data_IF_925331468515
#
_entry.id   IF_925331468515
#
_cell.length_a   1.000
_cell.length_b   1.000
_cell.length_c   1.000
_cell.angle_alpha   90.00
_cell.angle_beta   90.00
_cell.angle_gamma   90.00
#
_symmetry.space_group_name_H-M   'P 1'
#
loop_
_entity.id
_entity.type
_entity.pdbx_description
1 polymer ?
#
# COMPACT_ATOMS: atom_id res chain seq x y z
N UNK A 1 -30.58 15.32 5.92
CA UNK A 1 -29.89 14.43 6.47
C UNK A 1 -28.72 15.54 6.26
N UNK A 2 -27.81 16.77 6.52
CA UNK A 2 -26.95 17.19 5.96
C UNK A 2 -25.31 16.49 6.34
N UNK A 3 -24.50 16.24 5.69
CA UNK A 3 -23.49 14.92 5.92
C UNK A 3 -22.55 15.65 6.63
N UNK A 4 -22.46 15.42 8.27
CA UNK A 4 -21.28 16.15 9.34
C UNK A 4 -20.45 16.07 8.38
N UNK A 5 -19.08 17.26 8.48
CA UNK A 5 -18.01 17.81 8.22
C UNK A 5 -17.35 16.40 8.23
N UNK A 6 -17.54 15.99 9.55
CA UNK A 6 -16.98 14.59 9.95
C UNK A 6 -17.22 13.41 8.76
N UNK A 7 -18.07 13.55 8.72
CA UNK A 7 -18.51 11.97 7.97
C UNK A 7 -17.97 12.18 6.11
N UNK A 8 -18.34 13.28 5.62
CA UNK A 8 -17.58 14.10 4.79
C UNK A 8 -16.11 13.66 4.78
N UNK A 9 -15.11 14.12 5.84
CA UNK A 9 -13.78 13.32 6.09
C UNK A 9 -13.49 12.01 6.07
N UNK A 10 -14.33 11.18 6.68
CA UNK A 10 -14.28 10.03 6.56
C UNK A 10 -14.26 9.33 5.29
N UNK A 11 -15.62 9.91 4.29
CA UNK A 11 -15.82 9.26 3.50
C UNK A 11 -14.28 9.76 2.27
N UNK A 12 -13.61 10.87 2.28
CA UNK A 12 -12.37 11.18 1.54
C UNK A 12 -11.59 10.40 2.08
N UNK A 13 -11.16 10.24 3.33
CA UNK A 13 -9.89 8.97 4.02
C UNK A 13 -10.52 7.49 2.70
N UNK A 14 -11.40 7.33 3.37
CA UNK A 14 -11.81 5.70 2.73
C UNK A 14 -11.42 5.78 1.12
N UNK A 15 -11.91 7.10 0.22
CA UNK A 15 -11.01 6.98 -1.13
C UNK A 15 -9.47 7.04 -1.35
N UNK A 16 -8.58 7.85 -0.27
CA UNK A 16 -7.72 8.18 -0.23
C UNK A 16 -6.73 6.47 -0.09
N UNK A 17 -7.46 5.99 1.23
CA UNK A 17 -6.83 5.05 1.68
C UNK A 17 -7.03 3.68 0.14
N UNK A 18 -8.01 3.97 -0.33
CA UNK A 18 -8.36 3.11 -1.24
C UNK A 18 -7.74 3.26 -2.88
N UNK A 19 -7.05 4.57 -2.83
CA UNK A 19 -6.15 4.95 -3.90
C UNK A 19 -4.89 4.61 -3.59
N UNK A 20 -4.49 4.22 -2.25
CA UNK A 20 -3.07 3.90 -1.71
C UNK A 20 -2.76 2.96 -2.03
N UNK A 21 -3.90 1.97 -1.66
CA UNK A 21 -4.00 0.81 -1.50
C UNK A 21 -3.44 0.08 -3.05
N UNK A 22 -4.52 0.66 -3.75
CA UNK A 22 -4.54 -0.16 -5.31
C UNK A 22 -3.22 0.35 -5.80
N UNK A 23 -2.63 1.66 -5.77
CA UNK A 23 -1.02 1.66 -6.03
C UNK A 23 0.45 1.00 -5.22
N UNK A 24 -0.43 0.97 -4.44
CA UNK A 24 0.81 -0.46 -3.97
C UNK A 24 0.83 -1.80 -4.24
N UNK A 25 -0.10 -2.05 -4.51
CA UNK A 25 -0.40 -3.49 -5.46
C UNK A 25 -0.14 -3.17 -6.65
N UNK A 26 0.21 -1.84 -7.28
CA UNK A 26 0.68 -1.89 -8.53
C UNK A 26 2.31 -2.02 -8.55
N UNK A 27 2.52 -1.23 -7.51
CA UNK A 27 4.25 -1.11 -7.13
C UNK A 27 4.51 -2.31 -6.81
N UNK A 28 4.05 -3.13 -6.35
CA UNK A 28 4.69 -4.60 -5.81
C UNK A 28 4.43 -5.64 -7.11
N UNK A 29 3.41 -5.39 -7.83
CA UNK A 29 3.42 -5.93 -9.13
C UNK A 29 4.67 -5.61 -9.87
N UNK A 30 5.24 -4.18 -10.05
CA UNK A 30 6.17 -3.74 -10.77
C UNK A 30 7.52 -4.23 -10.26
N UNK A 31 7.58 -4.04 -8.93
CA UNK A 31 8.49 -5.16 -8.19
C UNK A 31 8.94 -6.43 -8.61
N UNK A 32 7.83 -7.56 -8.92
CA UNK A 32 7.65 -8.62 -8.97
C UNK A 32 8.55 -9.06 -10.70
N UNK A 33 7.86 -8.08 -11.34
CA UNK A 33 7.77 -8.35 -12.86
C UNK A 33 9.18 -7.97 -13.25
N UNK A 34 9.97 -6.73 -12.55
CA UNK A 34 11.51 -6.38 -12.25
C UNK A 34 12.17 -7.80 -12.45
N UNK A 35 12.42 -8.34 -11.06
CA UNK A 35 12.49 -9.38 -10.71
C UNK A 35 12.34 -10.79 -11.70
N UNK A 36 11.52 -10.60 -12.40
CA UNK A 36 11.11 -11.74 -13.06
C UNK A 36 12.22 -11.45 -14.83
N UNK A 37 12.33 -10.41 -14.75
CA UNK A 37 13.22 -9.63 -15.58
C UNK A 37 14.30 -9.66 -15.88
N UNK A 38 14.73 -10.02 -14.54
CA UNK A 38 16.47 -10.27 -13.94
C UNK A 38 16.61 -11.73 -14.03
N UNK A 39 16.13 -12.76 -13.43
CA UNK A 39 15.94 -13.95 -13.44
C UNK A 39 16.16 -14.46 -15.16
N UNK A 40 15.17 -13.96 -15.96
CA UNK A 40 15.40 -13.79 -17.08
C UNK A 40 16.61 -13.78 -17.94
N UNK A 41 16.94 -12.31 -17.64
CA UNK A 41 18.09 -12.13 -18.25
C UNK A 41 19.81 -13.16 -17.56
N UNK A 42 19.55 -13.59 -16.26
CA UNK A 42 20.65 -14.39 -16.03
C UNK A 42 20.52 -16.24 -16.31
N UNK A 43 19.10 -16.58 -16.77
CA UNK A 43 18.91 -17.92 -17.13
C UNK A 43 19.17 -18.02 -18.64
N UNK A 44 19.26 -16.13 -19.45
CA UNK A 44 19.72 -16.33 -20.72
C UNK A 44 21.04 -16.34 -20.86
N UNK A 45 21.98 -16.09 -20.09
CA UNK A 45 23.42 -16.16 -19.82
C UNK A 45 24.08 -17.45 -19.93
N UNK A 46 22.95 -18.34 -18.77
CA UNK A 46 23.16 -19.51 -18.19
C UNK A 46 22.98 -20.23 -19.66
N UNK A 47 21.81 -20.22 -20.44
CA UNK A 47 21.94 -21.12 -21.94
C UNK A 47 22.67 -20.57 -22.59
N UNK A 48 23.01 -19.62 -23.19
CA UNK A 48 24.21 -19.18 -23.94
C UNK A 48 25.67 -19.92 -23.51
N UNK A 49 25.39 -19.65 -22.30
CA UNK A 49 27.13 -20.35 -21.88
C UNK A 49 27.01 -21.78 -22.16
N UNK A 50 25.69 -22.45 -21.50
CA UNK A 50 25.33 -23.97 -21.67
C UNK A 50 25.71 -24.67 -23.49
N UNK A 51 25.34 -23.48 -24.30
CA UNK A 51 25.34 -23.97 -25.81
C UNK A 51 26.95 -24.11 -26.07
N UNK A 52 27.72 -23.03 -25.53
CA UNK A 52 28.78 -22.84 -26.08
C UNK A 52 29.84 -23.82 -25.42
N UNK A 53 29.69 -24.15 -24.19
CA UNK A 53 29.97 -24.97 -23.63
C UNK A 53 29.94 -26.88 -23.78
N UNK A 54 28.63 -26.59 -24.98
CA UNK A 54 27.94 -27.97 -25.00
C UNK A 54 30.10 -28.88 -25.70
N UNK A 55 29.57 -30.42 -25.64
CA UNK A 55 31.01 -31.04 -26.23
C UNK A 55 30.85 -31.40 -27.73
N UNK A 56 29.57 -30.85 -28.27
CA UNK A 56 29.28 -30.38 -29.37
C UNK A 56 29.77 -29.33 -30.17
N UNK A 57 30.08 -28.50 -29.23
CA UNK A 57 30.03 -26.68 -29.75
C UNK A 57 31.15 -26.68 -30.85
N UNK A 58 31.55 -26.11 -31.53
CA UNK A 58 32.64 -26.00 -32.65
C UNK A 58 32.79 -24.58 -31.84
N UNK A 59 34.30 -23.85 -32.58
CA UNK A 59 35.45 -22.77 -31.80
C UNK A 59 34.33 -21.55 -32.65
N UNK A 60 33.18 -21.57 -33.35
CA UNK A 60 32.34 -20.97 -33.93
C UNK A 60 31.34 -20.19 -32.93
N UNK A 61 31.21 -21.15 -32.11
CA UNK A 61 30.30 -21.25 -30.96
C UNK A 61 30.67 -19.96 -29.90
N UNK A 62 31.65 -20.52 -29.46
CA UNK A 62 32.67 -19.78 -28.49
C UNK A 62 33.15 -18.71 -29.02
N UNK A 63 33.43 -18.20 -30.03
CA UNK A 63 33.64 -16.81 -30.55
C UNK A 63 32.17 -15.98 -30.37
N UNK A 64 31.18 -16.73 -31.00
CA UNK A 64 29.75 -16.05 -30.68
C UNK A 64 29.27 -15.54 -29.17
N UNK A 65 29.39 -16.50 -28.42
CA UNK A 65 29.49 -16.29 -26.82
C UNK A 65 29.99 -15.44 -26.21
N UNK A 66 31.32 -15.19 -26.53
CA UNK A 66 32.40 -14.13 -26.17
C UNK A 66 31.81 -13.19 -26.93
N UNK A 67 31.66 -13.01 -27.99
CA UNK A 67 31.26 -11.70 -28.58
C UNK A 67 29.85 -10.85 -28.18
N UNK A 68 28.74 -11.93 -27.45
CA UNK A 68 27.48 -11.80 -27.12
C UNK A 68 27.58 -11.33 -25.55
N UNK A 69 28.66 -12.11 -24.89
CA UNK A 69 28.57 -12.09 -23.39
C UNK A 69 28.54 -10.28 -22.72
N UNK A 70 29.34 -9.86 -23.19
CA UNK A 70 29.09 -7.77 -22.81
C UNK A 70 27.84 -7.44 -22.80
N UNK A 71 27.01 -7.52 -24.21
CA UNK A 71 25.45 -7.44 -23.98
C UNK A 71 24.71 -8.32 -23.02
N UNK A 72 25.14 -9.54 -22.96
CA UNK A 72 24.29 -10.13 -21.64
C UNK A 72 24.49 -10.01 -20.66
N UNK A 73 25.70 -9.15 -20.15
CA UNK A 73 25.92 -8.98 -18.32
C UNK A 73 25.38 -7.25 -18.60
N UNK A 74 25.43 -6.81 -19.52
CA UNK A 74 24.80 -5.30 -19.31
C UNK A 74 23.30 -5.40 -19.41
N UNK A 75 22.71 -6.30 -19.76
CA UNK A 75 21.24 -6.73 -20.13
C UNK A 75 20.96 -6.88 -18.52
N UNK A 76 21.58 -7.73 -17.88
CA UNK A 76 21.19 -8.01 -16.33
C UNK A 76 21.62 -6.74 -15.84
N UNK A 77 22.47 -5.90 -15.40
CA UNK A 77 22.84 -5.11 -14.75
C UNK A 77 21.53 -3.36 -15.19
N UNK A 78 20.90 -3.79 -16.27
CA UNK A 78 19.94 -2.85 -16.69
C UNK A 78 18.97 -3.45 -16.01
N UNK A 79 18.56 -4.62 -15.80
CA UNK A 79 17.75 -5.33 -15.32
C UNK A 79 17.72 -5.17 -13.69
N UNK A 80 18.46 -5.30 -13.10
CA UNK A 80 19.28 -5.14 -11.63
C UNK A 80 18.77 -3.57 -11.09
N UNK A 81 19.16 -2.66 -12.14
CA UNK A 81 18.87 -1.34 -12.03
C UNK A 81 17.41 -0.67 -11.61
N UNK A 82 16.52 -1.50 -12.38
CA UNK A 82 15.09 -1.75 -12.76
C UNK A 82 14.48 -2.17 -11.66
N UNK A 83 15.13 -3.28 -10.87
CA UNK A 83 14.86 -3.92 -9.82
C UNK A 83 14.86 -3.02 -8.57
N UNK A 84 16.24 -2.21 -8.67
CA UNK A 84 16.59 -1.38 -7.42
C UNK A 84 15.75 0.00 -7.63
N UNK A 85 15.22 0.43 -8.91
CA UNK A 85 14.29 1.37 -8.94
C UNK A 85 12.96 0.37 -8.59
N UNK A 86 12.39 -0.24 -8.87
CA UNK A 86 10.63 -0.68 -8.08
C UNK A 86 10.91 -0.69 -6.86
N UNK A 87 12.16 -1.26 -6.57
CA UNK A 87 11.86 -1.29 -4.66
C UNK A 87 11.99 0.16 -4.01
N UNK A 88 12.29 0.82 -4.52
CA UNK A 88 12.83 2.29 -3.99
C UNK A 88 10.90 2.95 -4.69
N UNK A 89 10.34 2.76 -5.35
CA UNK A 89 8.87 3.31 -5.67
C UNK A 89 7.89 2.47 -4.43
N UNK A 90 7.91 0.87 -4.62
CA UNK A 90 7.52 0.41 -3.65
C UNK A 90 7.31 0.66 -1.99
N UNK A 91 8.92 1.04 -1.78
CA UNK A 91 9.12 1.70 -0.44
C UNK A 91 8.50 2.91 -0.57
N UNK A 92 8.34 3.92 -0.95
CA UNK A 92 7.62 4.87 -1.68
C UNK A 92 5.93 4.48 -1.10
N UNK A 93 5.30 4.24 -1.70
CA UNK A 93 4.14 4.34 -1.92
C UNK A 93 3.65 3.17 -0.29
N UNK A 94 4.51 2.68 0.24
CA UNK A 94 4.34 1.42 1.20
C UNK A 94 3.90 2.83 2.60
N UNK A 95 5.35 3.75 2.47
CA UNK A 95 5.20 5.29 3.38
C UNK A 95 4.05 5.99 3.35
N UNK A 96 3.52 6.13 1.89
CA UNK A 96 2.15 6.75 2.24
C UNK A 96 1.01 5.94 2.21
N UNK A 97 0.58 4.61 2.01
CA UNK A 97 -0.06 3.65 2.81
C UNK A 97 -0.13 3.40 4.20
N UNK A 98 0.94 4.02 4.88
CA UNK A 98 0.75 3.66 6.36
C UNK A 98 0.40 5.30 7.23
N UNK A 99 0.99 6.48 6.33
CA UNK A 99 0.12 7.59 6.59
C UNK A 99 -1.39 7.57 6.39
N UNK A 100 -1.69 6.73 5.67
CA UNK A 100 -3.16 6.87 5.13
C UNK A 100 -4.09 6.13 6.13
N UNK A 101 -3.30 5.05 6.11
CA UNK A 101 -3.98 3.98 7.48
C UNK A 101 -4.07 4.77 9.05
N UNK A 102 -3.15 5.38 8.87
CA UNK A 102 -3.08 6.32 10.34
C UNK A 102 -4.27 7.70 10.53
N UNK A 103 -4.01 8.15 9.62
CA UNK A 103 -4.98 9.38 9.32
C UNK A 103 -6.75 8.91 9.27
N UNK A 104 -6.73 7.35 8.36
CA UNK A 104 -8.21 7.14 8.66
C UNK A 104 -8.32 6.81 10.07
N UNK A 105 -7.64 6.26 10.90
CA UNK A 105 -7.22 5.64 12.29
C UNK A 105 -8.21 6.57 12.79
N UNK A 106 -7.03 7.76 12.92
CA UNK A 106 -7.54 8.99 13.54
C UNK A 106 -8.83 9.43 13.43
N UNK A 107 -9.66 9.64 12.02
CA UNK A 107 -10.99 10.54 12.18
C UNK A 107 -11.65 9.43 12.91
N UNK A 108 -11.59 8.22 12.59
CA UNK A 108 -12.49 7.22 13.46
C UNK A 108 -12.73 6.74 15.18
N UNK A 109 -11.29 7.53 15.61
CA UNK A 109 -11.18 7.90 17.03
C UNK A 109 -11.94 9.33 17.27
N UNK A 110 -11.84 10.26 16.35
CA UNK A 110 -12.78 11.63 16.46
C UNK A 110 -14.38 10.94 16.38
N UNK A 111 -14.41 10.14 15.38
CA UNK A 111 -15.92 9.56 15.23
C UNK A 111 -16.29 9.02 16.59
N UNK A 112 -15.71 8.23 16.76
CA UNK A 112 -16.26 7.55 18.30
C UNK A 112 -16.16 8.41 20.13
N UNK A 113 -15.08 9.37 19.66
CA UNK A 113 -15.16 10.30 20.71
C UNK A 113 -16.53 11.41 20.75
N UNK A 114 -16.88 11.81 19.47
CA UNK A 114 -17.90 12.63 19.25
C UNK A 114 -19.65 11.83 19.96
N UNK A 115 -19.48 10.25 18.85
CA UNK A 115 -20.70 9.61 19.36
C UNK A 115 -20.93 9.18 20.82
N UNK A 116 -19.45 9.15 21.60
CA UNK A 116 -20.20 8.95 23.15
C UNK A 116 -20.23 10.41 23.92
N UNK A 117 -19.34 11.97 23.66
CA UNK A 117 -20.17 12.52 23.72
C UNK A 117 -21.65 12.82 23.64
N UNK A 118 -22.11 12.96 22.44
CA UNK A 118 -23.60 12.62 22.13
C UNK A 118 -24.49 12.23 22.86
N UNK A 119 -23.73 10.79 23.26
CA UNK A 119 -25.04 9.62 23.98
C UNK A 119 -24.43 10.13 25.58
N UNK A 120 -23.64 10.96 26.04
CA UNK A 120 -23.58 11.16 27.22
C UNK A 120 -24.79 12.63 27.35
N UNK A 121 -24.33 13.49 26.43
CA UNK A 121 -25.61 15.02 26.48
C UNK A 121 -26.93 14.08 27.30
N UNK A 122 -27.05 12.99 25.92
CA UNK A 122 -28.59 12.45 25.69
C UNK A 122 -29.40 12.22 27.27
N UNK A 123 -28.41 10.99 27.68
CA UNK A 123 -28.53 10.82 29.17
C UNK A 123 -28.45 12.13 30.03
N UNK A 124 -28.04 12.98 30.08
CA UNK A 124 -27.83 14.12 30.79
C UNK A 124 -29.29 14.78 30.55
N UNK A 125 -29.20 15.02 29.64
CA UNK A 125 -31.22 15.40 29.34
C UNK A 125 -32.25 14.48 29.66
N UNK A 126 -32.00 13.39 29.73
CA UNK A 126 -33.05 12.28 30.06
C UNK A 126 -32.94 12.58 31.87
N UNK A 127 -31.83 12.79 32.56
CA UNK A 127 -31.73 12.98 34.20
C UNK A 127 -32.56 13.88 34.25
N UNK A 128 -31.89 15.17 33.65
CA UNK A 128 -32.65 16.33 34.14
C UNK A 128 -34.13 16.68 33.84
N UNK A 129 -34.49 16.08 32.83
CA UNK A 129 -36.09 16.05 32.93
C UNK A 129 -36.55 15.06 34.09
N UNK A 130 -36.07 13.98 34.33
CA UNK A 130 -37.01 13.11 35.62
C UNK A 130 -36.39 13.77 36.98
N UNK A 131 -35.51 14.57 37.15
CA UNK A 131 -35.10 15.11 38.25
C UNK A 131 -36.33 16.28 38.35
N UNK A 132 -36.31 17.30 37.25
CA UNK A 132 -37.20 18.33 37.26
C UNK A 132 -38.83 17.68 37.38
N UNK A 133 -39.41 16.51 37.31
CA UNK A 133 -40.58 15.59 36.99
C UNK A 133 -40.84 15.27 38.88
N UNK A 134 -39.78 14.64 38.99
CA UNK A 134 -39.34 14.60 40.20
C UNK A 134 -39.53 15.57 41.97
N UNK A 135 -39.04 16.91 41.51
CA UNK A 135 -39.37 18.14 41.94
C UNK A 135 -40.84 17.89 41.66
N UNK A 136 -41.07 18.73 41.09
CA UNK A 136 -42.79 19.00 40.90
C UNK A 136 -43.62 18.09 41.60
N UNK A 137 -43.62 16.94 41.96
CA UNK A 137 -44.45 15.93 42.30
C UNK A 137 -43.99 16.03 43.72
N UNK A 138 -43.08 15.58 44.77
CA UNK A 138 -42.85 16.14 45.74
C UNK A 138 -42.77 17.37 46.51
N UNK A 139 -42.87 18.70 45.41
CA UNK A 139 -42.72 19.87 46.00
C UNK A 139 -44.43 20.09 46.34
N UNK A 140 -45.05 19.24 46.18
CA UNK A 140 -46.82 19.87 46.39
C UNK A 140 -47.49 19.10 47.33
N UNK A 141 -46.61 18.37 48.20
CA UNK A 141 -47.44 18.20 49.41
C UNK A 141 -46.71 19.06 50.74
#
# INVERSE_FOLDING_TARGET
>A
MEKSPLDALIALREQELDLVERSFAEAVAREAAAEGQLDAAQEEILSEQRIASSPTAGDGAVEAFSRWLPLGRKAVADAQDRCREAAVDRETVRSALIAARAAMEAVKTVRQERQEEERQADLRKEQNVLDELSIRQFGKG
#
